data_IF_947357962335
#
_entry.id   IF_947357962335
#
_cell.length_a   1.000
_cell.length_b   1.000
_cell.length_c   1.000
_cell.angle_alpha   90.00
_cell.angle_beta   90.00
_cell.angle_gamma   90.00
#
_symmetry.space_group_name_H-M   'P 1'
#
loop_
_entity.id
_entity.type
_entity.pdbx_description
1 polymer ?
#
# COMPACT_ATOMS: atom_id res chain seq x y z
N UNK A 1 -5.26 -7.63 5.80
CA UNK A 1 -5.71 -6.31 7.15
C UNK A 1 -4.66 -5.20 6.02
N UNK A 2 -3.73 -5.15 5.20
CA UNK A 2 -3.11 -4.28 4.06
C UNK A 2 -4.33 -3.55 2.92
N UNK A 3 -5.25 -4.08 3.00
CA UNK A 3 -6.36 -2.97 2.52
C UNK A 3 -7.03 -2.25 3.04
N UNK A 4 -7.40 -2.57 4.11
CA UNK A 4 -7.49 -1.33 4.88
C UNK A 4 -6.59 -0.71 5.71
N UNK A 5 -5.69 -0.79 5.90
CA UNK A 5 -4.27 0.22 6.10
C UNK A 5 -4.21 1.07 4.62
N UNK A 6 -4.38 0.53 3.71
CA UNK A 6 -4.43 1.63 2.80
C UNK A 6 -5.31 2.53 2.68
N UNK A 7 -6.72 1.88 2.68
CA UNK A 7 -7.86 2.54 2.46
C UNK A 7 -7.94 3.74 3.96
N UNK A 8 -7.33 3.80 5.30
CA UNK A 8 -7.47 3.98 6.49
C UNK A 8 -6.52 5.53 5.46
N UNK A 9 -4.73 5.26 5.25
CA UNK A 9 -4.37 6.60 4.41
C UNK A 9 -4.78 7.23 3.45
N UNK A 10 -5.29 6.53 2.24
CA UNK A 10 -6.03 7.25 1.96
C UNK A 10 -7.38 8.14 2.24
N UNK A 11 -7.91 7.72 3.23
CA UNK A 11 -8.96 8.68 3.62
C UNK A 11 -8.32 9.61 4.62
N UNK A 12 -7.06 9.74 5.45
CA UNK A 12 -6.53 10.62 5.96
C UNK A 12 -5.46 11.54 5.74
N UNK A 13 -5.09 11.19 4.20
CA UNK A 13 -5.05 11.94 3.22
C UNK A 13 -5.83 12.93 2.71
N UNK A 14 -7.24 12.62 2.14
CA UNK A 14 -8.36 13.57 1.89
C UNK A 14 -8.86 14.42 3.11
N UNK A 15 -8.67 13.82 3.97
CA UNK A 15 -9.49 14.17 5.22
C UNK A 15 -8.96 15.40 5.78
N UNK A 16 -7.32 15.30 5.79
CA UNK A 16 -6.79 16.82 6.27
C UNK A 16 -6.39 17.89 5.30
N UNK A 17 -6.85 17.79 4.37
CA UNK A 17 -7.08 18.62 3.28
C UNK A 17 -8.56 19.75 2.56
N UNK A 18 -9.67 18.54 3.34
CA UNK A 18 -11.18 18.81 3.21
C UNK A 18 -11.75 19.84 4.67
N UNK A 19 -12.28 20.79 3.97
CA UNK A 19 -12.63 22.00 4.58
C UNK A 19 -14.33 21.25 4.87
N UNK A 20 -14.88 20.50 4.53
CA UNK A 20 -16.03 20.03 4.79
C UNK A 20 -16.45 19.10 6.22
N UNK A 21 -17.44 18.54 6.33
CA UNK A 21 -17.99 17.38 7.29
C UNK A 21 -17.23 15.75 6.69
N UNK A 22 -15.74 15.59 7.15
CA UNK A 22 -14.97 14.56 6.91
C UNK A 22 -15.76 13.26 6.93
N UNK A 23 -17.00 12.97 7.74
CA UNK A 23 -17.51 12.08 7.39
C UNK A 23 -18.02 11.15 6.39
N UNK A 24 -18.16 12.95 4.81
CA UNK A 24 -18.87 12.40 4.18
C UNK A 24 -17.90 12.00 2.43
N UNK A 25 -16.79 12.55 3.18
CA UNK A 25 -15.76 11.59 2.14
C UNK A 25 -16.32 10.53 1.83
N UNK A 26 -16.11 10.50 0.17
CA UNK A 26 -16.22 9.00 -0.65
C UNK A 26 -15.21 8.23 -0.51
N UNK A 27 -15.60 7.12 -0.71
CA UNK A 27 -13.56 6.01 -0.75
C UNK A 27 -13.00 6.85 -1.91
N UNK A 28 -14.02 6.68 -3.01
CA UNK A 28 -13.01 7.02 -4.38
C UNK A 28 -12.67 8.29 -4.51
N UNK A 29 -12.74 9.48 -3.91
CA UNK A 29 -12.23 10.55 -3.54
C UNK A 29 -11.27 10.63 -2.56
N UNK A 30 -11.54 10.14 -1.57
CA UNK A 30 -10.12 9.36 -0.61
C UNK A 30 -8.58 8.61 -1.45
N UNK A 31 -9.30 7.95 -2.07
CA UNK A 31 -8.00 6.82 -3.18
C UNK A 31 -7.66 7.59 -4.33
N UNK A 32 -8.85 8.83 -4.84
CA UNK A 32 -7.79 9.47 -5.94
C UNK A 32 -7.06 10.64 -5.34
N UNK A 33 -7.35 11.17 -4.39
CA UNK A 33 -6.00 12.10 -3.19
C UNK A 33 -4.59 11.30 -3.00
N UNK A 34 -4.98 9.86 -2.68
CA UNK A 34 -3.81 9.16 -1.94
C UNK A 34 -3.14 9.25 -3.24
N UNK A 35 -3.59 8.69 -4.80
CA UNK A 35 -3.05 8.57 -5.86
C UNK A 35 -2.38 9.55 -6.60
N UNK A 36 -2.70 10.77 -6.14
CA UNK A 36 -1.59 12.06 -6.39
C UNK A 36 -0.54 11.70 -5.60
N UNK A 37 -0.48 11.45 -4.61
CA UNK A 37 1.34 11.30 -3.87
C UNK A 37 1.83 10.29 -4.07
N UNK A 38 1.05 9.01 -4.20
CA UNK A 38 1.29 7.16 -5.06
C UNK A 38 0.69 6.72 -5.96
N UNK A 39 0.93 7.48 -7.35
CA UNK A 39 0.40 6.48 -8.54
C UNK A 39 0.06 5.17 -8.22
N UNK A 40 0.66 4.37 -7.60
CA UNK A 40 0.04 2.87 -7.60
C UNK A 40 -0.75 2.21 -6.42
N UNK A 41 -1.41 3.43 -6.07
CA UNK A 41 -2.35 3.60 -5.25
C UNK A 41 -3.95 2.35 -5.37
N UNK A 42 -4.12 3.24 -6.72
CA UNK A 42 -5.65 2.15 -7.70
C UNK A 42 -5.16 0.93 -7.87
N UNK A 43 -4.30 0.48 -8.55
CA UNK A 43 -3.45 -1.02 -9.02
C UNK A 43 -3.32 -1.84 -7.46
N UNK A 44 -2.87 -0.83 -6.48
CA UNK A 44 -2.75 -1.72 -5.24
C UNK A 44 -4.03 -2.15 -4.47
N UNK A 45 -4.67 -1.00 -4.32
CA UNK A 45 -5.75 -1.29 -3.77
C UNK A 45 -7.08 -2.66 -4.35
N UNK A 46 -7.02 -2.55 -5.81
CA UNK A 46 -7.56 -3.75 -6.57
C UNK A 46 -6.79 -4.87 -6.23
N UNK A 47 -5.72 -4.96 -6.23
CA UNK A 47 -4.78 -6.86 -5.75
C UNK A 47 -5.26 -6.46 -4.25
N UNK A 48 -5.04 -5.94 -3.09
CA UNK A 48 -5.37 -5.96 -2.09
C UNK A 48 -6.93 -6.62 -1.31
N UNK A 49 -7.96 -5.94 -3.35
CA UNK A 49 -9.10 -6.70 -2.74
C UNK A 49 -9.27 -7.81 -3.26
N UNK A 50 -8.82 -8.24 -4.14
CA UNK A 50 -8.49 -9.58 -5.16
C UNK A 50 -8.18 -10.83 -4.22
N UNK A 51 -6.75 -10.39 -3.31
CA UNK A 51 -6.19 -11.45 -2.34
C UNK A 51 -7.92 -11.75 -1.16
N UNK A 52 -8.75 -10.67 -0.48
CA UNK A 52 -9.65 -10.52 0.45
C UNK A 52 -11.00 -11.65 -0.62
N UNK A 53 -10.55 -11.87 -1.68
CA UNK A 53 -11.96 -12.70 -2.47
C UNK A 53 -11.69 -14.12 -2.36
N UNK A 54 -11.89 -14.71 -1.57
CA UNK A 54 -12.30 -16.43 -1.77
C UNK A 54 -12.48 -16.70 -3.50
N UNK A 55 -11.63 -16.76 -4.37
CA UNK A 55 -12.71 -17.64 -5.67
C UNK A 55 -12.03 -18.68 -5.56
N UNK A 56 -13.58 -19.13 -6.20
CA UNK A 56 -13.11 -21.05 -6.32
C UNK A 56 -12.30 -21.39 -7.02
N UNK A 57 -11.62 -20.24 -8.14
CA UNK A 57 -10.76 -20.85 -9.32
C UNK A 57 -9.49 -20.73 -8.61
N UNK A 58 -9.08 -19.93 -7.80
CA UNK A 58 -8.13 -20.09 -7.00
C UNK A 58 -7.74 -20.76 -6.02
N UNK A 59 -9.36 -20.98 -5.02
CA UNK A 59 -9.27 -22.00 -4.02
C UNK A 59 -8.83 -23.76 -4.21
N UNK A 60 -8.86 -23.72 -5.81
CA UNK A 60 -8.55 -25.28 -6.05
C UNK A 60 -6.90 -25.09 -6.18
N UNK A 61 -6.32 -24.35 -6.95
CA UNK A 61 -5.02 -24.26 -6.37
C UNK A 61 -4.49 -24.34 -4.87
N UNK A 62 -5.11 -24.24 -3.72
CA UNK A 62 -4.74 -24.86 -2.62
C UNK A 62 -5.20 -26.50 -2.23
N UNK A 63 -5.73 -27.40 -2.89
CA UNK A 63 -6.26 -28.22 -3.07
C UNK A 63 -5.33 -29.39 -3.49
N UNK A 64 -4.57 -30.61 -3.15
CA UNK A 64 -3.82 -31.36 -3.37
C UNK A 64 -5.01 -32.78 -3.33
N UNK A 65 -5.02 -33.17 -4.38
CA UNK A 65 -5.76 -34.21 -4.51
C UNK A 65 -5.12 -35.26 -4.43
N UNK A 66 -4.40 -36.49 -3.59
CA UNK A 66 -3.43 -37.20 -3.36
C UNK A 66 -4.13 -38.89 -3.44
N UNK A 67 -3.65 -39.79 -3.41
CA UNK A 67 -4.28 -41.56 -3.33
C UNK A 67 -4.63 -41.70 -1.67
N UNK A 68 -3.62 -40.78 -0.94
CA UNK A 68 -3.36 -41.27 0.59
C UNK A 68 -5.07 -39.85 0.77
N UNK A 69 -5.32 -38.66 0.38
CA UNK A 69 -6.53 -38.42 1.25
C UNK A 69 -6.48 -36.63 0.45
N UNK A 70 -7.03 -35.70 0.92
CA UNK A 70 -7.49 -34.67 0.85
C UNK A 70 -6.28 -33.69 1.44
N UNK A 71 -5.61 -33.10 0.92
CA UNK A 71 -4.92 -31.90 1.50
C UNK A 71 -4.56 -30.76 0.93
N UNK A 72 -5.14 -29.89 2.14
CA UNK A 72 -5.34 -28.63 2.00
C UNK A 72 -3.97 -27.44 2.02
N UNK A 73 -3.29 -27.39 1.33
CA UNK A 73 -2.03 -26.64 1.14
C UNK A 73 -1.82 -25.09 1.01
N UNK A 74 -2.09 -24.36 2.09
CA UNK A 74 -2.53 -22.60 2.73
C UNK A 74 -1.48 -21.99 2.35
N UNK A 75 -0.07 -22.31 2.31
CA UNK A 75 0.99 -21.29 2.31
C UNK A 75 1.62 -21.70 0.94
N UNK A 76 1.62 -20.86 -0.21
CA UNK A 76 2.24 -20.27 -1.43
C UNK A 76 3.67 -19.96 -0.77
N UNK A 77 5.04 -20.17 -0.69
CA UNK A 77 6.31 -18.81 -0.26
C UNK A 77 6.36 -18.23 -1.09
N UNK A 78 5.86 -17.85 -2.67
CA UNK A 78 5.97 -17.28 -3.17
C UNK A 78 5.12 -15.85 -2.79
N UNK A 79 3.86 -16.05 -2.33
CA UNK A 79 3.15 -15.20 -1.61
C UNK A 79 3.51 -14.08 -0.58
N UNK A 80 4.69 -15.34 0.21
CA UNK A 80 4.88 -14.63 1.53
C UNK A 80 5.83 -13.11 0.95
N UNK A 81 6.75 -13.19 0.36
CA UNK A 81 7.59 -12.16 -0.62
C UNK A 81 6.83 -11.08 -0.76
N UNK A 82 5.52 -11.13 -1.56
CA UNK A 82 4.83 -10.32 -2.23
C UNK A 82 4.26 -9.81 -1.17
N UNK A 83 3.91 -10.75 0.10
CA UNK A 83 3.15 -9.84 0.98
C UNK A 83 4.00 -8.87 1.87
N UNK A 84 4.86 -9.40 1.87
CA UNK A 84 6.06 -8.72 2.89
C UNK A 84 6.46 -6.97 2.02
N UNK A 85 6.96 -7.19 0.69
CA UNK A 85 6.83 -5.67 -0.33
C UNK A 85 5.88 -4.85 -0.13
N UNK A 86 4.03 -5.59 -0.33
CA UNK A 86 2.76 -4.72 -0.29
C UNK A 86 2.92 -3.68 1.09
N UNK A 87 3.69 -4.96 2.46
CA UNK A 87 3.77 -4.23 3.94
C UNK A 87 4.66 -2.75 3.70
N UNK A 88 5.86 -3.20 3.37
CA UNK A 88 7.53 -2.34 3.18
C UNK A 88 6.06 -1.01 2.33
N UNK A 89 5.97 -1.16 1.41
CA UNK A 89 5.00 -0.33 0.06
C UNK A 89 4.00 0.46 1.33
N UNK A 90 3.34 0.04 2.02
CA UNK A 90 1.98 0.67 3.13
C UNK A 90 2.83 1.42 4.26
N UNK A 91 4.18 0.70 4.68
CA UNK A 91 4.67 1.47 5.74
C UNK A 91 5.56 2.71 5.70
N UNK A 92 6.06 2.04 3.77
CA UNK A 92 6.76 3.76 3.09
C UNK A 92 5.14 4.55 3.16
N UNK A 93 4.24 4.44 2.63
CA UNK A 93 3.34 5.36 2.54
C UNK A 93 2.68 5.51 3.88
N UNK A 94 2.88 5.24 4.94
CA UNK A 94 2.41 5.87 6.21
C UNK A 94 3.39 6.74 6.93
N UNK A 95 4.70 6.36 6.66
CA UNK A 95 5.72 7.28 6.94
C UNK A 95 5.36 8.83 6.20
N UNK A 96 5.57 8.55 4.81
CA UNK A 96 5.26 9.85 4.11
C UNK A 96 3.66 10.90 4.28
N UNK A 97 3.07 10.25 4.10
CA UNK A 97 1.67 10.75 4.91
C UNK A 97 1.60 11.03 6.13
N UNK A 98 2.30 10.57 6.99
CA UNK A 98 2.48 11.27 8.72
C UNK A 98 3.22 12.31 8.51
N UNK A 99 4.50 12.17 8.06
CA UNK A 99 5.44 13.81 7.79
C UNK A 99 4.45 14.84 6.92
N UNK A 100 3.88 14.79 5.95
CA UNK A 100 3.36 15.31 5.65
C UNK A 100 2.00 16.28 5.94
N UNK A 101 1.06 15.31 7.31
CA UNK A 101 -0.29 16.15 7.76
C UNK A 101 0.79 16.48 8.95
N UNK A 102 2.05 16.39 10.15
CA UNK A 102 2.66 16.92 10.88
C UNK A 102 3.80 17.84 10.28
N UNK A 103 3.68 18.14 9.06
CA UNK A 103 4.88 18.76 8.76
C UNK A 103 5.22 20.47 9.66
N UNK A 104 4.88 21.04 9.76
CA UNK A 104 4.32 22.15 10.83
C UNK A 104 4.74 21.73 12.43
N UNK A 105 4.91 20.62 12.90
CA UNK A 105 5.52 19.95 13.53
C UNK A 105 6.92 18.70 13.70
N UNK A 106 7.61 18.47 12.61
CA UNK A 106 8.50 17.96 12.01
C UNK A 106 9.83 19.23 12.03
N UNK A 107 10.20 19.45 12.69
CA UNK A 107 11.56 19.71 12.71
C UNK A 107 12.74 19.38 11.95
N UNK A 108 12.59 17.71 11.41
CA UNK A 108 13.47 17.54 10.38
C UNK A 108 12.93 16.36 9.71
N UNK A 109 12.59 16.66 8.48
CA UNK A 109 12.04 15.18 7.61
C UNK A 109 12.63 14.43 6.92
N UNK A 110 12.01 12.77 7.28
CA UNK A 110 13.01 12.23 7.04
C UNK A 110 12.27 11.32 5.13
N UNK A 111 11.08 11.68 5.38
CA UNK A 111 10.36 10.78 3.93
C UNK A 111 9.96 11.88 2.91
N UNK A 112 9.84 13.06 3.44
CA UNK A 112 9.15 14.38 2.79
C UNK A 112 10.55 15.50 2.29
N UNK A 113 10.21 16.27 1.31
CA UNK A 113 11.16 16.90 0.79
C UNK A 113 10.37 18.09 -0.02
N UNK A 114 10.83 19.85 -0.12
CA UNK A 114 10.56 20.40 -0.79
C UNK A 114 10.68 20.12 -2.13
N UNK A 115 9.24 20.35 -3.07
CA UNK A 115 9.76 20.28 -4.23
C UNK A 115 9.91 21.35 -5.28
N UNK A 116 10.49 21.33 -6.52
CA UNK A 116 10.42 22.57 -6.92
C UNK A 116 9.54 23.81 -7.05
N UNK A 117 8.23 23.23 -6.97
CA UNK A 117 7.23 24.02 -7.03
C UNK A 117 7.15 24.53 -5.56
N UNK A 118 7.52 24.25 -4.84
CA UNK A 118 7.22 24.61 -3.23
C UNK A 118 6.64 23.58 -2.31
N UNK A 119 5.95 22.62 -2.99
CA UNK A 119 4.93 21.52 -2.46
C UNK A 119 5.63 20.97 -2.20
N UNK A 120 5.48 20.28 -0.59
CA UNK A 120 5.93 18.44 0.20
C UNK A 120 5.77 17.68 -0.74
N UNK A 121 6.91 16.92 -0.86
CA UNK A 121 6.48 15.50 -2.16
C UNK A 121 7.38 14.39 -1.61
N UNK A 122 7.11 13.11 -1.51
CA UNK A 122 8.03 11.95 -0.95
C UNK A 122 9.51 12.77 -1.33
N UNK A 123 10.30 12.33 -0.65
CA UNK A 123 11.83 12.40 -1.11
C UNK A 123 12.14 11.62 -1.82
N UNK A 124 13.06 11.17 -2.62
CA UNK A 124 13.68 10.20 -3.89
C UNK A 124 14.64 9.29 -2.60
N UNK A 125 15.17 9.81 -2.04
CA UNK A 125 16.50 8.90 -1.23
C UNK A 125 15.75 8.60 0.92
N UNK A 126 14.22 8.10 0.86
CA UNK A 126 13.71 8.32 1.77
C UNK A 126 14.63 6.62 2.45
N UNK A 127 14.38 6.39 4.22
CA UNK A 127 14.78 5.43 4.63
C UNK A 127 14.24 3.64 3.39
N UNK A 128 12.89 3.83 3.20
CA UNK A 128 12.38 2.52 2.84
C UNK A 128 12.40 1.97 1.30
N UNK A 129 12.81 3.03 0.61
CA UNK A 129 13.46 3.30 -0.76
C UNK A 129 14.31 2.33 -1.01
N UNK A 130 15.05 1.96 -0.91
CA UNK A 130 16.36 0.89 -0.92
C UNK A 130 15.94 -0.51 -0.64
N UNK A 131 14.75 -0.57 0.40
CA UNK A 131 14.17 -1.72 -0.13
C UNK A 131 12.90 -1.87 -0.67
N UNK A 132 12.10 -1.20 -0.86
CA UNK A 132 11.28 -0.96 -2.37
C UNK A 132 12.12 -1.51 -3.57
N UNK A 133 13.24 -0.66 -3.75
CA UNK A 133 13.82 -1.14 -5.11
C UNK A 133 14.04 -2.09 -5.42
N UNK A 134 14.73 -2.68 -3.97
CA UNK A 134 15.56 -4.72 -4.03
C UNK A 134 14.20 -5.07 -3.98
N UNK A 135 13.12 -4.86 -3.27
CA UNK A 135 12.12 -5.93 -4.06
C UNK A 135 11.40 -5.75 -5.15
N UNK A 136 11.23 -4.34 -5.55
CA UNK A 136 10.98 -4.62 -7.43
C UNK A 136 11.21 -5.34 -8.32
N UNK A 137 12.71 -5.13 -7.84
CA UNK A 137 13.80 -6.54 -9.08
C UNK A 137 13.17 -7.55 -8.37
N UNK A 138 12.85 -8.45 -7.40
CA UNK A 138 12.88 -9.14 -7.17
C UNK A 138 11.28 -9.87 -7.91
N UNK A 139 10.67 -9.22 -7.67
CA UNK A 139 9.05 -9.23 -8.32
C UNK A 139 8.89 -9.32 -9.55
N UNK A 140 9.78 -8.30 -10.27
CA UNK A 140 9.88 -8.52 -11.37
C UNK A 140 10.77 -8.85 -12.69
N UNK A 141 11.69 -9.68 -11.92
CA UNK A 141 12.85 -10.82 -12.26
C UNK A 141 12.36 -12.29 -12.80
N UNK A 142 11.30 -12.15 -12.99
CA UNK A 142 10.38 -13.83 -13.32
C UNK A 142 9.00 -13.65 -14.76
#
# INVERSE_FOLDING_TARGET
MERLILEQLAWISAAHSYEGDCFKLSPKKCLAVLQEIYPCTGPLHRLLTSFARLAPETTVKHVQVDNEGFRVQLSDREKVGSMAYYLVVLADMYSVIGELIYADRIEQHRYIQQGPDGRLVPREHRPTKGMLDRHKSLLLGH
#
